data_IF_626942891827
#
_entry.id   IF_626942891827
#
_cell.length_a   1.000
_cell.length_b   1.000
_cell.length_c   1.000
_cell.angle_alpha   90.00
_cell.angle_beta   90.00
_cell.angle_gamma   90.00
#
_symmetry.space_group_name_H-M   'P 1'
#
loop_
_entity.id
_entity.type
_entity.pdbx_description
1 polymer ?
#
# COMPACT_ATOMS: atom_id res chain seq x y z
N UNK A 1 21.68 -7.45 -3.33
CA UNK A 1 20.42 -6.65 -3.78
C UNK A 1 19.90 -5.67 -3.17
N UNK A 2 19.63 -4.49 -4.06
CA UNK A 2 18.50 -3.56 -3.13
C UNK A 2 16.96 -3.49 -3.55
N UNK A 3 16.23 -3.47 -2.91
CA UNK A 3 15.05 -3.40 -2.80
C UNK A 3 13.99 -2.44 -2.30
N UNK A 4 13.25 -1.76 -3.27
CA UNK A 4 12.56 -0.25 -2.81
C UNK A 4 11.04 -0.94 -3.28
N UNK A 5 10.37 -0.62 -2.21
CA UNK A 5 8.72 -0.36 -2.17
C UNK A 5 8.41 1.24 -1.94
N UNK A 6 7.53 1.02 -3.10
CA UNK A 6 6.98 2.35 -3.33
C UNK A 6 5.59 2.45 -3.35
N UNK A 7 4.62 2.97 -2.27
CA UNK A 7 3.42 2.84 -1.92
C UNK A 7 2.35 4.53 -2.38
N UNK A 8 1.92 4.47 -3.68
CA UNK A 8 1.17 5.23 -4.22
C UNK A 8 -0.12 5.55 -4.05
N UNK A 9 -1.15 6.13 -3.23
CA UNK A 9 -2.37 6.71 -2.55
C UNK A 9 -2.83 7.96 -4.03
N UNK A 10 -3.69 7.49 -4.54
CA UNK A 10 -4.42 8.57 -5.86
C UNK A 10 -5.98 8.22 -5.24
N UNK A 11 -6.52 9.73 -5.25
CA UNK A 11 -8.15 9.85 -5.11
C UNK A 11 -8.60 10.68 -6.04
N UNK A 12 -9.58 10.51 -6.13
CA UNK A 12 -10.65 11.60 -7.17
C UNK A 12 -11.12 12.19 -6.18
N UNK A 13 -10.43 13.16 -6.14
CA UNK A 13 -11.19 14.83 -5.53
C UNK A 13 -12.73 15.51 -6.32
N UNK A 14 -12.28 15.54 -7.20
CA UNK A 14 -13.35 16.37 -8.11
C UNK A 14 -14.21 15.48 -8.15
N UNK A 15 -13.98 14.24 -8.59
CA UNK A 15 -15.44 13.10 -8.49
C UNK A 15 -15.91 12.93 -7.41
N UNK A 16 -15.50 13.00 -6.54
CA UNK A 16 -15.99 13.03 -4.86
C UNK A 16 -16.89 14.00 -4.67
N UNK A 17 -16.42 15.45 -4.88
CA UNK A 17 -17.06 16.57 -5.14
C UNK A 17 -18.21 16.35 -5.60
N UNK A 18 -18.20 16.27 -7.03
CA UNK A 18 -19.16 16.20 -7.67
C UNK A 18 -20.29 15.49 -7.92
N UNK A 19 -20.28 14.26 -7.03
CA UNK A 19 -21.01 13.19 -6.63
C UNK A 19 -21.62 13.24 -5.83
N UNK A 20 -21.40 14.56 -4.96
CA UNK A 20 -21.67 14.75 -3.35
C UNK A 20 -22.99 15.26 -3.13
N UNK A 21 -23.93 15.30 -2.63
CA UNK A 21 -25.65 16.37 -2.46
C UNK A 21 -24.93 16.95 -1.15
N UNK A 22 -24.16 16.81 -0.84
CA UNK A 22 -23.73 18.03 0.53
C UNK A 22 -22.36 17.84 1.07
N UNK A 23 -21.92 18.97 1.91
CA UNK A 23 -20.44 18.58 2.52
C UNK A 23 -20.21 17.57 2.96
N UNK A 24 -20.81 17.21 4.30
CA UNK A 24 -20.60 16.62 5.09
C UNK A 24 -20.84 14.73 4.25
N UNK A 25 -21.41 14.97 3.49
CA UNK A 25 -21.46 13.21 2.42
C UNK A 25 -19.73 13.69 1.90
N UNK A 26 -19.58 14.70 1.23
CA UNK A 26 -18.19 14.80 0.57
C UNK A 26 -17.27 14.18 1.46
N UNK A 27 -16.70 14.59 2.72
CA UNK A 27 -15.86 14.35 3.50
C UNK A 27 -15.62 13.15 3.58
N UNK A 28 -17.37 12.49 4.11
CA UNK A 28 -17.47 10.46 4.25
C UNK A 28 -16.82 10.39 3.24
N UNK A 29 -17.44 10.65 1.84
CA UNK A 29 -16.78 9.69 0.91
C UNK A 29 -15.49 9.69 0.59
N UNK A 30 -14.92 10.96 1.06
CA UNK A 30 -13.29 11.09 1.43
C UNK A 30 -12.48 10.12 2.00
N UNK A 31 -13.26 10.21 2.96
CA UNK A 31 -12.49 9.33 4.39
C UNK A 31 -12.77 8.06 3.78
N UNK A 32 -13.82 7.50 3.38
CA UNK A 32 -13.90 5.94 2.79
C UNK A 32 -13.07 5.47 2.05
N UNK A 33 -12.71 6.54 0.85
CA UNK A 33 -11.99 6.04 -0.21
C UNK A 33 -10.25 6.49 0.29
N UNK A 34 -10.03 6.93 1.24
CA UNK A 34 -8.44 7.18 2.08
C UNK A 34 -9.03 5.99 2.62
N UNK A 35 -9.90 5.42 3.40
CA UNK A 35 -9.21 4.16 4.42
C UNK A 35 -9.01 2.94 3.43
N UNK A 36 -10.44 3.10 2.40
CA UNK A 36 -9.66 1.96 1.40
C UNK A 36 -8.44 1.91 0.86
N UNK A 37 -8.00 3.04 0.19
CA UNK A 37 -6.35 3.03 -0.22
C UNK A 37 -5.48 2.33 0.37
N UNK A 38 -5.78 2.73 1.97
CA UNK A 38 -5.08 2.84 3.52
C UNK A 38 -4.76 1.21 3.56
N UNK A 39 -5.76 0.77 3.41
CA UNK A 39 -6.00 -0.79 3.89
C UNK A 39 -5.65 -1.36 2.60
N UNK A 40 -5.32 -1.21 1.12
CA UNK A 40 -4.84 -1.75 0.19
C UNK A 40 -3.64 -1.90 0.11
N UNK A 41 -3.29 -0.24 0.80
CA UNK A 41 -1.54 -0.32 0.51
C UNK A 41 -1.06 -0.74 1.97
N UNK A 42 -1.77 -1.21 2.96
CA UNK A 42 -1.13 -1.97 4.25
C UNK A 42 -1.20 -3.43 3.42
N UNK A 43 -1.37 -4.14 2.74
CA UNK A 43 -1.59 -5.29 2.30
C UNK A 43 -0.73 -5.27 1.66
N UNK A 44 -0.60 -4.40 0.56
CA UNK A 44 0.56 -4.45 -0.46
C UNK A 44 2.35 -4.16 0.13
N UNK A 45 2.44 -3.64 0.82
CA UNK A 45 3.22 -3.34 1.88
C UNK A 45 4.08 -4.84 2.69
N UNK A 46 2.91 -5.55 3.22
CA UNK A 46 3.66 -6.62 3.94
C UNK A 46 3.53 -7.69 2.68
N UNK A 47 3.16 -7.57 1.94
CA UNK A 47 3.03 -8.76 0.67
C UNK A 47 4.25 -8.49 0.61
N UNK A 48 4.98 -7.24 -0.12
CA UNK A 48 6.45 -6.70 -0.30
C UNK A 48 7.13 -6.99 0.57
N UNK A 49 7.11 -6.44 1.64
CA UNK A 49 8.10 -6.80 2.71
C UNK A 49 8.57 -8.22 2.91
N UNK A 50 7.48 -8.99 2.69
CA UNK A 50 7.21 -10.49 3.00
C UNK A 50 8.67 -11.20 1.85
N UNK A 51 8.16 -10.64 0.38
CA UNK A 51 9.17 -11.50 -0.66
C UNK A 51 10.59 -11.01 -0.64
N UNK A 52 10.88 -9.47 0.44
CA UNK A 52 12.01 -9.07 0.68
C UNK A 52 13.00 -9.85 1.80
N UNK A 53 12.23 -10.44 2.50
CA UNK A 53 12.24 -10.83 4.08
C UNK A 53 13.10 -12.68 3.27
N UNK A 54 12.08 -13.10 2.18
CA UNK A 54 12.66 -14.24 1.92
C UNK A 54 13.89 -14.10 1.01
N UNK A 55 13.82 -13.20 0.05
CA UNK A 55 14.94 -12.57 -0.90
C UNK A 55 16.55 -12.82 0.68
N UNK A 56 16.10 -11.61 1.63
CA UNK A 56 17.25 -12.00 2.21
C UNK A 56 17.56 -12.88 2.84
N UNK A 57 16.41 -13.89 3.46
CA UNK A 57 17.18 -15.10 3.66
C UNK A 57 17.69 -16.12 2.96
N UNK A 58 17.31 -16.46 1.75
CA UNK A 58 18.28 -16.79 0.99
C UNK A 58 19.52 -16.36 0.43
N UNK A 59 19.88 -15.35 0.75
CA UNK A 59 20.80 -14.82 -0.06
C UNK A 59 21.98 -14.82 1.77
N UNK A 60 21.39 -15.08 2.72
CA UNK A 60 21.77 -15.59 4.33
C UNK A 60 21.91 -16.98 4.08
N UNK A 61 21.49 -17.58 3.69
CA UNK A 61 21.39 -19.18 3.77
C UNK A 61 22.67 -19.54 2.74
N UNK A 62 22.96 -18.67 1.87
CA UNK A 62 23.76 -19.26 0.42
C UNK A 62 25.30 -18.63 0.90
N UNK A 63 25.23 -17.25 1.80
CA UNK A 63 26.24 -16.90 2.63
C UNK A 63 26.66 -17.46 3.86
N UNK A 64 26.15 -18.97 4.22
CA UNK A 64 26.06 -19.36 5.49
C UNK A 64 26.71 -20.85 4.92
N UNK A 65 26.90 -21.13 3.85
CA UNK A 65 26.89 -22.28 3.35
C UNK A 65 25.99 -23.90 3.64
N UNK A 66 24.57 -22.95 4.04
CA UNK A 66 23.08 -23.88 4.41
C UNK A 66 22.66 -23.97 2.86
N UNK A 67 22.80 -24.46 1.79
CA UNK A 67 22.49 -24.98 0.87
C UNK A 67 22.56 -26.47 0.25
#
# INVERSE_FOLDING_TARGET
>A
MKREIVLIVEVDIGGIASESSDRREAYRRLGDELKSERDRLGREFKRQLREAMLDFRGVLDDSLGIG
#
